data_IF_604178021806
#
_entry.id   IF_604178021806
#
_cell.length_a   1.000
_cell.length_b   1.000
_cell.length_c   1.000
_cell.angle_alpha   90.00
_cell.angle_beta   90.00
_cell.angle_gamma   90.00
#
_symmetry.space_group_name_H-M   'P 1'
#
loop_
_entity.id
_entity.type
_entity.pdbx_description
1 polymer ?
#
# COMPACT_ATOMS: atom_id res chain seq x y z
N UNK A 1 -22.60 28.59 13.77
CA UNK A 1 -21.46 28.18 14.48
C UNK A 1 -22.15 26.96 15.53
N UNK A 2 -22.30 26.05 15.19
CA UNK A 2 -22.79 25.00 16.31
C UNK A 2 -21.70 24.87 17.54
N UNK A 3 -22.61 25.21 18.27
CA UNK A 3 -21.45 24.78 20.02
C UNK A 3 -21.76 22.93 20.25
N UNK A 4 -21.17 22.36 20.40
CA UNK A 4 -21.22 21.25 20.89
C UNK A 4 -21.83 21.43 22.36
N UNK A 5 -23.04 20.74 23.02
CA UNK A 5 -23.72 20.75 23.99
C UNK A 5 -22.65 20.18 25.33
N UNK A 6 -21.79 20.99 26.21
CA UNK A 6 -20.77 21.22 26.96
C UNK A 6 -20.84 19.82 27.75
N UNK A 7 -19.45 19.10 27.74
CA UNK A 7 -19.31 17.79 28.53
C UNK A 7 -20.10 17.45 28.67
N UNK A 8 -20.53 16.50 27.30
CA UNK A 8 -20.60 15.02 27.31
C UNK A 8 -19.38 14.10 27.85
N UNK A 9 -19.31 13.53 29.81
CA UNK A 9 -18.24 12.79 29.57
C UNK A 9 -17.75 11.96 28.88
N UNK A 10 -16.26 11.91 28.17
CA UNK A 10 -15.38 10.61 27.21
C UNK A 10 -15.70 9.51 27.70
N UNK A 11 -15.92 9.21 28.96
CA UNK A 11 -16.62 8.00 29.56
C UNK A 11 -18.04 6.81 29.08
N UNK A 12 -18.67 7.46 28.56
CA UNK A 12 -19.85 7.36 28.32
C UNK A 12 -20.74 6.84 27.22
N UNK A 13 -20.23 7.80 25.89
CA UNK A 13 -20.64 7.13 24.73
C UNK A 13 -19.09 7.00 23.86
N UNK A 14 -18.82 5.72 23.38
CA UNK A 14 -17.84 6.03 22.20
C UNK A 14 -18.74 5.66 20.62
N UNK A 15 -18.83 6.69 19.51
CA UNK A 15 -19.33 6.42 18.60
C UNK A 15 -19.33 5.73 17.40
N UNK A 16 -19.94 4.59 17.30
CA UNK A 16 -20.07 3.76 16.55
C UNK A 16 -18.85 3.66 14.72
N UNK A 17 -19.26 5.23 14.12
CA UNK A 17 -18.25 5.67 13.61
C UNK A 17 -16.95 5.08 13.45
N UNK A 18 -16.18 5.48 14.76
CA UNK A 18 -14.90 5.24 15.45
C UNK A 18 -14.76 4.05 15.36
N UNK A 19 -15.65 2.67 15.72
CA UNK A 19 -15.30 1.02 15.97
C UNK A 19 -15.02 0.89 13.88
N UNK A 20 -16.37 1.64 13.43
CA UNK A 20 -15.75 1.44 11.73
C UNK A 20 -14.34 1.95 11.46
N UNK A 21 -13.65 3.21 11.61
CA UNK A 21 -12.76 3.44 11.53
C UNK A 21 -11.54 2.40 11.76
N UNK A 22 -12.04 2.26 13.51
CA UNK A 22 -11.02 1.28 14.14
C UNK A 22 -10.60 -0.34 13.57
N UNK A 23 -12.16 -0.65 12.71
CA UNK A 23 -12.02 -2.18 12.31
C UNK A 23 -11.43 -1.77 10.85
N UNK A 24 -11.10 -0.60 10.19
CA UNK A 24 -11.06 -0.61 8.94
C UNK A 24 -9.36 -0.03 8.58
N UNK A 25 -8.71 0.29 10.08
CA UNK A 25 -7.82 0.33 10.04
C UNK A 25 -7.03 -1.02 10.25
N UNK A 26 -7.68 -1.62 11.56
CA UNK A 26 -7.16 -2.97 11.45
C UNK A 26 -6.99 -4.01 10.33
N UNK A 27 -8.00 -3.94 9.36
CA UNK A 27 -8.10 -4.85 8.09
C UNK A 27 -7.34 -4.39 7.50
N UNK A 28 -6.54 -3.22 7.16
CA UNK A 28 -5.61 -2.65 6.14
C UNK A 28 -4.38 -2.91 7.23
N UNK A 29 -3.86 -2.98 8.17
CA UNK A 29 -3.27 -3.61 9.25
C UNK A 29 -2.99 -5.06 8.61
N UNK A 30 -3.81 -5.95 8.58
CA UNK A 30 -3.93 -7.24 8.60
C UNK A 30 -3.19 -7.50 6.86
N UNK A 31 -4.10 -6.50 6.14
CA UNK A 31 -3.63 -7.07 4.68
C UNK A 31 -2.05 -6.95 4.48
N UNK A 32 -1.66 -5.72 4.99
CA UNK A 32 0.03 -5.51 4.80
C UNK A 32 0.83 -6.39 5.81
N UNK A 33 0.03 -6.81 6.91
CA UNK A 33 0.96 -8.30 7.48
C UNK A 33 0.81 -9.24 6.91
N UNK A 34 -0.22 -9.51 6.03
CA UNK A 34 -0.21 -11.11 5.18
C UNK A 34 0.88 -10.73 3.98
N UNK A 35 0.71 -9.60 3.14
CA UNK A 35 1.16 -9.35 1.96
C UNK A 35 3.01 -9.28 2.48
N UNK A 36 3.32 -8.92 3.83
CA UNK A 36 4.87 -8.64 3.66
C UNK A 36 5.70 -9.88 4.67
N UNK A 37 4.86 -10.96 5.39
CA UNK A 37 5.04 -12.49 5.73
C UNK A 37 5.74 -13.10 4.99
N UNK A 38 5.29 -13.04 3.25
CA UNK A 38 5.96 -14.22 2.32
C UNK A 38 7.25 -13.49 1.98
N UNK A 39 7.25 -12.64 2.14
CA UNK A 39 8.85 -11.99 1.75
C UNK A 39 9.87 -12.32 2.62
N UNK A 40 9.60 -12.36 3.60
CA UNK A 40 10.26 -12.65 5.04
C UNK A 40 10.10 -14.47 5.30
N UNK A 41 8.93 -15.02 5.04
CA UNK A 41 9.02 -16.42 5.05
C UNK A 41 9.43 -17.58 3.30
N UNK A 42 9.48 -16.77 2.64
CA UNK A 42 10.20 -17.24 1.10
C UNK A 42 11.34 -17.75 1.31
N UNK A 43 12.47 -17.49 2.57
CA UNK A 43 13.48 -17.75 2.46
C UNK A 43 13.74 -19.04 2.75
N UNK A 44 13.46 -19.42 4.10
CA UNK A 44 12.96 -20.67 4.46
C UNK A 44 12.40 -21.71 4.05
N UNK A 45 11.26 -21.36 3.31
CA UNK A 45 10.37 -21.95 2.26
C UNK A 45 11.00 -22.21 0.82
N UNK A 46 12.36 -21.74 0.58
CA UNK A 46 12.77 -21.96 -0.45
C UNK A 46 13.87 -22.81 -0.22
N UNK A 47 14.21 -22.50 0.43
CA UNK A 47 15.75 -23.81 1.14
C UNK A 47 15.20 -25.22 1.54
N UNK A 48 14.08 -25.35 1.66
CA UNK A 48 13.23 -26.46 1.92
C UNK A 48 12.50 -27.05 0.88
N UNK A 49 12.30 -26.31 0.08
CA UNK A 49 11.30 -26.55 -1.56
C UNK A 49 12.29 -26.57 -2.87
N UNK A 50 13.46 -26.52 -2.23
CA UNK A 50 14.19 -26.24 -3.13
C UNK A 50 14.27 -25.07 -4.67
N UNK A 51 13.70 -23.83 -4.50
CA UNK A 51 13.37 -23.28 -5.44
C UNK A 51 14.45 -22.05 -5.67
N UNK A 52 14.91 -21.73 -6.55
CA UNK A 52 15.38 -21.17 -7.71
C UNK A 52 14.29 -19.52 -7.25
N UNK A 53 15.61 -18.71 -7.58
CA UNK A 53 15.03 -17.08 -7.51
C UNK A 53 14.07 -16.54 -8.66
N UNK A 54 14.09 -17.43 -9.43
CA UNK A 54 12.45 -17.58 -10.45
C UNK A 54 11.24 -18.10 -9.87
N UNK A 55 11.46 -19.05 -9.16
CA UNK A 55 10.37 -19.78 -8.82
C UNK A 55 10.18 -18.51 -7.31
N UNK A 56 11.12 -17.78 -6.67
CA UNK A 56 10.61 -17.35 -5.78
C UNK A 56 9.92 -15.64 -6.09
N UNK A 57 10.47 -15.30 -7.14
CA UNK A 57 9.98 -13.84 -7.82
C UNK A 57 8.28 -14.54 -8.34
N UNK A 58 8.11 -15.61 -8.67
CA UNK A 58 6.96 -16.00 -9.64
C UNK A 58 6.24 -15.96 -8.01
N UNK A 59 6.37 -16.83 -6.96
CA UNK A 59 5.38 -17.28 -5.94
C UNK A 59 5.73 -15.11 -5.36
N UNK A 60 6.02 -14.45 -5.18
CA UNK A 60 6.15 -13.27 -4.94
C UNK A 60 4.70 -12.21 -5.61
N UNK A 61 5.24 -12.41 -6.58
CA UNK A 61 4.38 -11.71 -7.89
C UNK A 61 3.02 -12.05 -8.41
N UNK A 62 2.93 -13.44 -7.99
CA UNK A 62 1.47 -13.87 -8.30
C UNK A 62 0.09 -13.32 -7.50
N UNK A 63 0.76 -12.80 -6.28
CA UNK A 63 0.11 -11.67 -5.39
C UNK A 63 -0.99 -10.84 -6.38
N UNK A 64 0.09 -10.04 -7.44
CA UNK A 64 -0.58 -8.79 -8.32
C UNK A 64 -0.69 -9.44 -8.61
N UNK A 65 -1.27 -10.31 -9.59
CA UNK A 65 -2.24 -10.64 -10.45
C UNK A 65 -3.88 -10.33 -10.37
N UNK A 66 -4.16 -11.16 -9.11
CA UNK A 66 -5.53 -11.45 -8.64
C UNK A 66 -5.42 -9.66 -8.43
N UNK A 67 -4.38 -8.76 -7.17
CA UNK A 67 -4.76 -8.02 -6.74
C UNK A 67 -5.42 -6.79 -7.90
N UNK A 68 -4.67 -7.13 -8.86
CA UNK A 68 -4.79 -6.41 -10.37
C UNK A 68 -6.20 -6.38 -10.47
N UNK A 69 -6.50 -7.33 -10.83
CA UNK A 69 -8.10 -7.91 -11.32
C UNK A 69 -9.23 -7.05 -10.54
N UNK A 70 -9.18 -7.41 -9.04
CA UNK A 70 -10.36 -7.07 -8.43
C UNK A 70 -9.96 -5.32 -7.95
N UNK A 71 -8.67 -4.70 -7.95
CA UNK A 71 -8.79 -3.91 -7.57
C UNK A 71 -9.38 -2.90 -8.89
N UNK A 72 -9.76 -3.23 -10.37
CA UNK A 72 -10.47 -2.35 -11.38
C UNK A 72 -11.55 -2.90 -10.87
N UNK A 73 -12.09 -3.99 -10.42
CA UNK A 73 -13.50 -4.43 -10.34
C UNK A 73 -13.98 -4.06 -8.94
N UNK A 74 -13.47 -4.08 -7.90
CA UNK A 74 -13.75 -3.88 -6.52
C UNK A 74 -14.27 -2.44 -6.23
N UNK A 75 -14.42 -1.42 -7.00
CA UNK A 75 -15.27 -0.17 -6.85
C UNK A 75 -16.71 -0.65 -7.18
N UNK A 76 -17.32 -0.89 -8.32
CA UNK A 76 -17.83 -1.34 -8.97
C UNK A 76 -18.73 -2.73 -7.49
N UNK A 77 -18.08 -3.43 -7.42
CA UNK A 77 -18.23 -4.51 -6.30
C UNK A 77 -19.42 -3.41 -5.26
N UNK A 78 -18.10 -2.80 -4.41
CA UNK A 78 -18.59 -2.05 -3.27
C UNK A 78 -19.89 -0.96 -3.56
N UNK A 79 -20.09 -0.48 -5.04
CA UNK A 79 -21.01 0.23 -4.72
C UNK A 79 -22.51 -0.87 -5.05
N UNK A 80 -22.52 -2.08 -5.36
CA UNK A 80 -23.76 -2.74 -6.04
C UNK A 80 -23.91 -3.43 -4.71
N UNK A 81 -23.24 -4.04 -3.74
CA UNK A 81 -23.25 -5.27 -2.81
C UNK A 81 -22.91 -4.34 -1.52
N UNK A 82 -22.75 -3.19 -1.63
CA UNK A 82 -22.14 -2.33 -0.32
C UNK A 82 -20.50 -2.37 0.25
N UNK A 83 -20.25 -1.52 0.81
CA UNK A 83 -18.51 -1.80 1.13
C UNK A 83 -18.21 -2.92 2.08
N UNK A 84 -19.38 -3.10 2.87
CA UNK A 84 -19.68 -3.77 4.36
C UNK A 84 -19.16 -5.39 3.83
N UNK A 85 -20.27 -5.86 3.07
CA UNK A 85 -20.34 -7.27 2.47
C UNK A 85 -19.21 -7.55 1.48
N UNK A 86 -18.27 -7.03 0.59
CA UNK A 86 -17.36 -6.80 0.25
C UNK A 86 -16.02 -6.82 0.84
N UNK A 87 -16.07 -6.00 1.90
CA UNK A 87 -14.78 -6.07 2.21
C UNK A 87 -14.85 -7.28 3.41
N UNK A 88 -15.85 -7.42 4.28
CA UNK A 88 -15.97 -8.82 4.75
C UNK A 88 -15.69 -10.29 3.51
N UNK A 89 -16.28 -10.46 2.74
CA UNK A 89 -15.86 -11.23 1.77
C UNK A 89 -14.29 -11.23 1.42
N UNK A 90 -13.38 -10.03 1.55
CA UNK A 90 -12.41 -9.66 0.75
C UNK A 90 -11.53 -10.21 2.49
N UNK A 91 -11.59 -9.62 3.30
CA UNK A 91 -10.75 -10.51 4.78
C UNK A 91 -10.88 -11.96 4.64
N UNK A 92 -11.99 -12.45 4.83
CA UNK A 92 -12.39 -14.02 4.76
C UNK A 92 -11.57 -14.86 3.73
N UNK A 93 -11.62 -14.12 2.16
CA UNK A 93 -11.40 -15.10 1.50
C UNK A 93 -9.45 -14.87 1.85
N UNK A 94 -8.72 -13.56 1.39
CA UNK A 94 -7.82 -13.98 1.75
C UNK A 94 -7.10 -14.62 2.86
N UNK A 95 -7.79 -14.16 4.11
CA UNK A 95 -7.41 -15.04 5.20
C UNK A 95 -7.66 -16.40 4.86
N UNK A 96 -8.56 -17.06 4.46
CA UNK A 96 -8.17 -18.65 3.74
C UNK A 96 -7.22 -18.97 3.24
N UNK A 97 -7.16 -18.03 2.09
CA UNK A 97 -5.45 -18.48 1.43
C UNK A 97 -4.62 -18.15 2.05
N UNK A 98 -4.27 -17.31 2.99
CA UNK A 98 -3.33 -17.05 3.84
C UNK A 98 -2.91 -18.49 4.75
N UNK A 99 -4.08 -18.81 5.34
CA UNK A 99 -4.56 -20.39 6.16
C UNK A 99 -3.94 -21.29 5.13
N UNK A 100 -4.51 -21.77 4.20
CA UNK A 100 -4.09 -22.44 2.92
C UNK A 100 -2.50 -22.68 2.45
N UNK A 101 -2.25 -21.50 2.72
CA UNK A 101 -0.59 -21.19 1.94
C UNK A 101 0.71 -21.99 2.28
N UNK A 102 1.01 -22.72 3.59
CA UNK A 102 1.08 -23.88 3.09
C UNK A 102 1.21 -24.99 3.29
N UNK A 103 -0.13 -25.50 3.19
CA UNK A 103 -0.78 -26.81 2.51
C UNK A 103 -0.51 -26.88 0.97
N UNK A 104 -0.94 -25.78 0.12
CA UNK A 104 -0.61 -25.40 -1.14
C UNK A 104 0.62 -25.24 -1.71
N UNK A 105 1.98 -24.90 -0.49
CA UNK A 105 3.10 -24.77 -1.23
C UNK A 105 4.02 -26.43 -1.37
N UNK A 106 3.02 -27.43 -0.04
CA UNK A 106 3.51 -28.55 -0.26
C UNK A 106 2.88 -29.56 -1.27
N UNK A 107 1.70 -29.21 -1.64
CA UNK A 107 0.94 -29.61 -2.84
C UNK A 107 1.55 -29.31 -4.07
N UNK A 108 2.62 -28.20 -4.18
CA UNK A 108 3.25 -27.99 -5.47
C UNK A 108 3.02 -26.64 -5.54
N UNK A 109 3.93 -26.21 -6.77
CA UNK A 109 4.21 -24.77 -7.71
C UNK A 109 2.66 -24.25 -7.88
N UNK A 110 1.91 -24.61 -8.51
CA UNK A 110 1.01 -24.47 -9.04
C UNK A 110 0.05 -24.29 -8.01
N UNK A 111 -0.54 -24.52 -7.12
CA UNK A 111 -1.42 -24.54 -6.27
C UNK A 111 -0.97 -23.08 -5.33
N UNK A 112 0.79 -23.17 -4.76
CA UNK A 112 0.71 -22.26 -4.27
C UNK A 112 0.54 -20.80 -5.05
N UNK A 113 0.72 -20.78 -6.05
CA UNK A 113 0.50 -19.34 -7.26
C UNK A 113 -1.15 -19.06 -7.17
N UNK A 114 -1.95 -20.23 -7.40
CA UNK A 114 -3.38 -20.41 -7.54
C UNK A 114 -4.01 -19.81 -5.61
N UNK A 115 -3.37 -19.99 -5.06
CA UNK A 115 -3.59 -19.62 -3.66
C UNK A 115 -3.11 -18.20 -3.29
N UNK A 116 -1.76 -17.68 -3.96
CA UNK A 116 -1.47 -16.43 -4.06
C UNK A 116 -1.85 -15.21 -4.99
N UNK A 117 -2.68 -15.88 -5.79
CA UNK A 117 -3.63 -15.07 -6.88
C UNK A 117 -4.92 -14.71 -6.40
N UNK A 118 -5.50 -15.96 -5.40
CA UNK A 118 -7.08 -15.84 -4.70
C UNK A 118 -7.04 -14.91 -3.36
N UNK A 119 -5.39 -15.07 -2.94
CA UNK A 119 -5.20 -13.86 -1.61
C UNK A 119 -5.31 -12.25 -2.69
N UNK A 120 -4.31 -11.87 -3.57
CA UNK A 120 -4.63 -10.72 -4.24
C UNK A 120 -6.35 -10.18 -4.61
N UNK A 121 -6.89 -11.10 -5.26
CA UNK A 121 -8.49 -10.99 -4.99
C UNK A 121 -9.20 -10.57 -4.16
N UNK A 122 -8.89 -10.82 -3.18
CA UNK A 122 -9.20 -10.54 -2.00
C UNK A 122 -8.82 -9.61 -1.07
N UNK A 123 -7.85 -9.22 -1.27
CA UNK A 123 -7.04 -8.05 -0.83
C UNK A 123 -7.49 -6.85 -2.43
N UNK A 124 -7.62 -7.04 -3.02
CA UNK A 124 -8.13 -5.91 -4.54
C UNK A 124 -9.21 -5.53 -3.58
N UNK A 125 -9.90 -5.57 -3.30
CA UNK A 125 -11.41 -4.34 -3.10
C UNK A 125 -11.41 -4.04 -1.43
N UNK A 126 -10.01 -4.10 -0.82
CA UNK A 126 -10.16 -3.46 0.45
C UNK A 126 -10.40 -1.98 0.35
N UNK A 127 -9.60 -0.94 -0.09
CA UNK A 127 -9.87 -0.02 -0.22
C UNK A 127 -10.87 0.84 -0.80
N UNK A 128 -11.19 0.46 -2.16
CA UNK A 128 -12.75 0.58 -2.83
C UNK A 128 -13.69 0.44 -1.50
N UNK A 129 -14.12 -0.61 -0.98
CA UNK A 129 -15.00 -0.94 -0.01
C UNK A 129 -14.54 -0.29 1.56
N UNK A 130 -13.56 0.33 1.60
CA UNK A 130 -13.18 1.40 3.14
C UNK A 130 -13.95 2.72 2.70
N UNK A 131 -13.47 3.26 1.22
CA UNK A 131 -13.93 4.26 0.95
C UNK A 131 -15.52 4.71 0.52
N UNK A 132 -16.68 3.45 0.17
CA UNK A 132 -17.47 3.58 -0.18
C UNK A 132 -18.13 3.35 1.36
N UNK A 133 -17.54 2.87 2.87
CA UNK A 133 -18.15 2.56 3.71
C UNK A 133 -18.43 4.22 3.91
N UNK A 134 -17.41 4.61 3.96
CA UNK A 134 -16.76 6.06 4.89
C UNK A 134 -17.49 7.07 3.89
N UNK A 135 -17.80 7.46 2.26
CA UNK A 135 -19.05 7.94 2.23
C UNK A 135 -20.23 8.11 2.94
N UNK A 136 -20.17 6.83 3.42
CA UNK A 136 -21.86 6.79 3.97
C UNK A 136 -22.02 7.15 5.39
N UNK A 137 -20.69 6.86 6.35
CA UNK A 137 -20.74 6.52 8.11
C UNK A 137 -19.72 7.96 8.41
N UNK A 138 -19.24 8.77 7.75
CA UNK A 138 -18.24 9.55 7.93
C UNK A 138 -18.65 11.41 7.16
N UNK A 139 -18.89 12.71 7.95
CA UNK A 139 -18.87 13.36 7.70
C UNK A 139 -17.75 13.87 6.83
N UNK A 140 -18.06 14.88 5.72
CA UNK A 140 -16.83 15.40 4.56
C UNK A 140 -15.50 15.53 5.46
N UNK A 141 -15.36 16.54 6.71
CA UNK A 141 -14.82 17.12 7.77
C UNK A 141 -14.04 15.95 8.33
N UNK A 142 -14.49 14.15 8.55
CA UNK A 142 -14.13 14.03 9.36
C UNK A 142 -13.44 12.96 8.37
N UNK A 143 -13.58 12.66 7.25
CA UNK A 143 -13.10 11.88 6.33
C UNK A 143 -11.42 12.11 5.82
N UNK A 144 -10.81 12.94 5.29
CA UNK A 144 -9.84 12.79 5.50
C UNK A 144 -8.38 12.82 6.90
N UNK A 145 -8.81 12.94 8.17
CA UNK A 145 -8.74 12.21 9.14
C UNK A 145 -8.61 10.60 9.71
N UNK A 146 -9.81 10.41 9.00
CA UNK A 146 -9.96 8.52 8.89
C UNK A 146 -9.28 8.21 7.92
N UNK A 147 -9.39 8.46 6.84
CA UNK A 147 -8.50 7.82 5.95
C UNK A 147 -7.45 7.97 5.73
N UNK A 148 -6.12 8.57 6.47
CA UNK A 148 -4.91 9.04 7.37
C UNK A 148 -4.77 7.90 8.05
N UNK A 149 -5.76 7.96 9.23
CA UNK A 149 -5.51 7.03 9.82
C UNK A 149 -5.46 5.21 9.27
N UNK A 150 -6.08 5.10 8.37
CA UNK A 150 -6.04 3.92 7.67
C UNK A 150 -5.05 3.44 6.95
N UNK A 151 -4.44 4.60 6.19
CA UNK A 151 -3.36 4.56 5.64
C UNK A 151 -2.26 4.23 6.28
N UNK A 152 -1.96 4.42 8.04
CA UNK A 152 -1.21 4.44 8.95
C UNK A 152 -0.90 3.48 9.14
N UNK A 153 -1.60 2.63 9.18
CA UNK A 153 -2.17 0.98 8.94
C UNK A 153 -0.92 0.31 8.37
N UNK A 154 -1.05 0.81 6.89
CA UNK A 154 0.02 0.30 6.19
C UNK A 154 1.60 -0.03 6.28
N UNK A 155 2.40 0.66 7.07
CA UNK A 155 3.83 0.59 7.45
C UNK A 155 3.52 0.14 8.45
N UNK A 156 2.70 0.29 9.66
CA UNK A 156 2.40 -0.23 10.85
C UNK A 156 2.39 -2.04 10.45
N UNK A 157 1.43 -2.08 9.91
CA UNK A 157 1.58 -3.94 9.36
C UNK A 157 2.58 -4.41 8.79
N UNK A 158 3.78 -3.68 7.67
CA UNK A 158 4.36 -4.12 7.22
C UNK A 158 5.57 -4.11 8.63
N UNK A 159 5.88 -3.61 9.15
CA UNK A 159 6.42 -3.63 10.64
C UNK A 159 6.37 -4.77 11.12
N UNK A 160 5.28 -4.69 11.74
CA UNK A 160 5.07 -5.77 12.40
C UNK A 160 5.38 -7.07 11.48
N UNK A 161 4.71 -7.07 10.67
CA UNK A 161 5.09 -8.43 10.15
C UNK A 161 7.16 -8.55 9.61
N UNK A 162 7.39 -7.87 9.71
CA UNK A 162 9.10 -7.92 9.24
C UNK A 162 9.89 -8.19 10.47
N UNK A 163 8.96 -7.75 11.85
CA UNK A 163 9.59 -8.34 12.97
C UNK A 163 9.18 -9.44 13.68
N UNK A 164 7.82 -9.66 13.32
CA UNK A 164 7.00 -10.99 14.26
C UNK A 164 7.21 -12.40 13.03
N UNK A 165 7.20 -12.66 12.07
CA UNK A 165 7.60 -13.28 10.70
C UNK A 165 8.93 -14.07 11.45
N UNK A 166 9.94 -13.39 11.65
CA UNK A 166 11.10 -14.23 11.79
C UNK A 166 11.30 -14.80 13.10
N UNK A 167 10.52 -14.48 14.07
CA UNK A 167 10.24 -14.72 15.67
C UNK A 167 9.39 -15.94 15.18
N UNK A 168 8.12 -16.34 14.87
CA UNK A 168 7.41 -17.35 14.88
C UNK A 168 8.07 -18.47 13.87
N UNK A 169 9.20 -17.98 12.86
CA UNK A 169 10.08 -18.80 11.60
C UNK A 169 11.21 -19.65 12.89
N UNK A 170 11.44 -18.92 13.40
CA UNK A 170 12.35 -19.29 14.32
C UNK A 170 12.17 -20.49 15.48
N UNK A 171 10.96 -20.31 15.94
CA UNK A 171 10.41 -21.09 17.31
C UNK A 171 9.45 -22.24 16.43
N UNK A 172 8.88 -22.01 15.44
CA UNK A 172 7.39 -23.02 14.84
C UNK A 172 7.14 -23.64 13.78
N UNK A 173 8.55 -22.79 12.36
CA UNK A 173 8.71 -23.16 11.13
C UNK A 173 7.97 -22.06 10.51
N UNK A 174 7.83 -22.01 9.31
CA UNK A 174 7.42 -20.97 8.56
C UNK A 174 6.13 -21.32 8.61
N UNK A 175 5.67 -22.41 8.08
CA UNK A 175 4.01 -22.73 7.99
C UNK A 175 3.51 -21.87 9.21
N UNK A 176 3.94 -21.89 10.45
CA UNK A 176 3.18 -21.17 12.12
C UNK A 176 3.09 -19.43 11.53
N UNK A 177 3.46 -19.04 10.70
CA UNK A 177 3.59 -17.74 10.28
C UNK A 177 2.16 -17.20 9.45
N UNK A 178 2.00 -18.42 7.98
CA UNK A 178 0.68 -18.18 7.61
C UNK A 178 -0.37 -18.38 8.71
N UNK A 179 -0.29 -19.52 9.57
CA UNK A 179 -1.53 -19.97 9.96
C UNK A 179 -1.65 -18.87 10.91
N UNK A 180 -1.03 -18.58 12.40
CA UNK A 180 -1.03 -17.19 13.00
C UNK A 180 -2.15 -15.76 12.11
N UNK A 181 -1.33 -15.36 10.99
CA UNK A 181 -1.97 -14.31 10.29
C UNK A 181 -2.98 -14.71 9.82
N UNK A 182 -3.56 -15.96 9.18
CA UNK A 182 -4.40 -16.10 8.70
C UNK A 182 -5.89 -15.88 9.75
N UNK A 183 -5.30 -16.53 11.00
CA UNK A 183 -6.14 -16.81 12.04
C UNK A 183 -6.61 -15.55 12.62
N UNK A 184 -5.82 -14.07 12.66
CA UNK A 184 -6.09 -13.02 13.19
C UNK A 184 -6.77 -12.22 11.89
N UNK A 185 -6.87 -12.56 10.86
CA UNK A 185 -7.97 -11.96 9.87
C UNK A 185 -9.45 -12.99 9.79
N UNK A 186 -9.36 -13.72 10.15
CA UNK A 186 -10.64 -14.93 10.77
C UNK A 186 -11.30 -14.50 11.46
N UNK A 187 -10.45 -13.86 13.22
CA UNK A 187 -10.96 -13.07 14.22
C UNK A 187 -11.56 -12.08 13.95
N UNK A 188 -10.82 -11.20 12.93
CA UNK A 188 -11.63 -9.67 12.81
C UNK A 188 -12.19 -9.79 11.99
N UNK A 189 -13.11 -10.74 10.86
CA UNK A 189 -13.87 -10.75 10.14
C UNK A 189 -14.86 -11.10 11.01
N UNK A 190 -14.76 -11.78 12.06
CA UNK A 190 -16.06 -12.37 13.04
C UNK A 190 -16.40 -11.42 14.02
N UNK A 191 -15.07 -10.43 14.19
CA UNK A 191 -15.45 -8.74 15.05
C UNK A 191 -16.21 -8.13 14.24
N UNK A 192 -16.01 -8.39 12.88
CA UNK A 192 -16.63 -7.10 11.81
C UNK A 192 -18.28 -7.54 11.16
N UNK A 193 -18.32 -8.66 11.53
CA UNK A 193 -20.14 -9.06 11.08
C UNK A 193 -20.43 -8.78 12.74
N UNK A 194 -20.23 -8.75 13.59
CA UNK A 194 -21.32 -8.39 14.70
C UNK A 194 -20.99 -6.49 14.80
N UNK A 195 -19.96 -6.04 14.77
CA UNK A 195 -19.81 -4.64 15.21
C UNK A 195 -20.32 -3.91 13.87
N UNK A 196 -20.39 -3.84 12.78
CA UNK A 196 -20.29 -3.51 11.57
C UNK A 196 -21.87 -3.42 10.84
N UNK A 197 -21.96 -1.91 10.45
CA UNK A 197 -23.41 -2.11 9.70
C UNK A 197 -23.13 -1.50 8.41
N UNK A 198 -23.72 -1.88 7.27
CA UNK A 198 -23.89 -1.32 5.78
C UNK A 198 -24.32 0.51 6.31
N UNK A 199 -25.51 0.45 6.59
CA UNK A 199 -25.78 1.70 6.82
C UNK A 199 -26.06 2.10 8.37
N UNK A 200 -25.81 3.87 8.82
CA UNK A 200 -25.85 4.00 10.42
C UNK A 200 -27.55 4.17 10.84
N UNK A 201 -28.33 4.41 9.39
CA UNK A 201 -29.30 4.26 10.06
C UNK A 201 -30.34 3.03 10.46
N UNK A 202 -29.84 2.20 9.98
CA UNK A 202 -29.93 0.56 10.11
C UNK A 202 -28.74 -0.28 11.79
N UNK A 203 -28.12 0.85 11.83
CA UNK A 203 -27.54 0.10 13.06
C UNK A 203 -28.11 0.41 14.50
N UNK A 204 -28.39 -0.88 14.94
CA UNK A 204 -29.10 -1.16 16.12
C UNK A 204 -29.11 -0.02 17.38
N UNK A 205 -27.23 -0.14 17.55
CA UNK A 205 -27.05 0.97 18.72
C UNK A 205 -26.50 1.78 18.81
N UNK A 206 -26.58 2.60 17.62
CA UNK A 206 -25.85 3.70 17.21
C UNK A 206 -26.60 5.35 18.15
N UNK A 207 -26.39 5.74 18.61
CA UNK A 207 -27.05 6.67 19.36
C UNK A 207 -27.79 7.63 18.36
N UNK A 208 -28.66 8.20 18.69
CA UNK A 208 -29.85 9.31 17.79
C UNK A 208 -29.12 10.98 17.52
N UNK A 209 -28.45 11.21 18.66
CA UNK A 209 -27.60 12.34 18.31
C UNK A 209 -26.40 11.92 17.13
N UNK A 210 -25.40 11.05 17.19
CA UNK A 210 -24.82 10.34 15.84
C UNK A 210 -25.67 9.55 14.59
N UNK A 211 -26.72 9.52 15.06
CA UNK A 211 -27.13 9.39 13.87
C UNK A 211 -28.24 10.49 12.72
N UNK A 212 -28.49 11.47 13.90
CA UNK A 212 -28.97 12.62 13.22
C UNK A 212 -27.87 13.42 12.88
N UNK A 213 -26.71 13.75 13.29
CA UNK A 213 -25.25 14.36 12.66
C UNK A 213 -24.65 13.67 11.62
N UNK A 214 -25.00 12.24 11.18
CA UNK A 214 -24.40 11.62 9.68
C UNK A 214 -25.50 11.95 8.80
N UNK A 215 -26.63 11.87 9.13
CA UNK A 215 -27.52 12.28 8.18
C UNK A 215 -27.79 13.85 7.77
N UNK A 216 -27.28 14.89 8.62
CA UNK A 216 -27.54 16.41 8.17
C UNK A 216 -26.31 16.76 6.79
N UNK A 217 -25.03 15.67 7.06
CA UNK A 217 -24.37 15.49 6.42
C UNK A 217 -23.93 15.02 4.65
N UNK A 218 -25.25 13.86 5.06
CA UNK A 218 -25.41 13.06 3.43
C UNK A 218 -25.96 13.96 2.62
N UNK A 219 -26.85 15.16 3.29
CA UNK A 219 -28.12 15.52 2.59
C UNK A 219 -27.44 16.99 2.21
N UNK A 220 -25.99 16.96 2.26
CA UNK A 220 -25.53 18.07 1.60
C UNK A 220 -24.53 17.85 0.38
N UNK A 221 -24.40 15.94 0.05
CA UNK A 221 -23.48 15.48 -1.09
C UNK A 221 -24.30 16.00 -2.48
N UNK A 222 -24.18 17.17 -3.28
CA UNK A 222 -24.18 17.46 -4.38
C UNK A 222 -23.51 16.53 -5.61
N UNK A 223 -24.43 16.10 -5.62
CA UNK A 223 -24.05 14.55 -7.34
C UNK A 223 -22.25 15.52 -7.62
N UNK A 224 -21.97 14.90 -7.93
CA UNK A 224 -20.44 15.15 -8.65
C UNK A 224 -21.07 14.86 -10.14
N UNK A 225 -20.38 15.62 -11.16
CA UNK A 225 -20.66 15.41 -11.97
C UNK A 225 -20.35 14.34 -12.96
N UNK A 226 -20.50 13.89 -14.32
CA UNK A 226 -20.39 12.48 -14.77
C UNK A 226 -18.89 13.03 -15.24
N UNK A 227 -17.45 11.92 -14.73
CA UNK A 227 -16.15 11.67 -14.65
C UNK A 227 -16.05 11.52 -16.11
N UNK A 228 -14.44 12.36 -16.56
CA UNK A 228 -14.14 12.57 -17.70
C UNK A 228 -14.10 10.86 -18.43
N UNK A 229 -13.87 11.27 -19.68
CA UNK A 229 -14.05 9.36 -20.01
C UNK A 229 -12.71 9.24 -20.36
N UNK A 230 -12.33 7.97 -20.07
CA UNK A 230 -10.80 7.51 -20.18
C UNK A 230 -9.83 8.25 -21.43
N UNK A 231 -10.64 8.18 -22.52
CA UNK A 231 -10.16 8.71 -23.56
C UNK A 231 -9.39 10.16 -23.41
N UNK A 232 -9.97 10.93 -23.12
CA UNK A 232 -10.23 12.44 -22.39
C UNK A 232 -9.22 12.63 -21.64
N UNK A 233 -8.91 11.78 -20.61
CA UNK A 233 -8.11 11.39 -19.27
C UNK A 233 -6.26 11.03 -19.99
N UNK A 234 -6.79 9.95 -21.24
CA UNK A 234 -4.81 9.82 -21.38
C UNK A 234 -4.55 10.99 -22.38
N UNK A 235 -5.30 11.57 -23.29
CA UNK A 235 -5.35 12.36 -23.94
C UNK A 235 -4.38 13.73 -23.43
N UNK A 236 -3.95 13.97 -22.02
CA UNK A 236 -3.50 14.82 -21.74
C UNK A 236 -2.02 14.14 -21.23
N UNK A 237 -0.97 14.65 -21.17
CA UNK A 237 0.32 14.21 -20.41
C UNK A 237 0.75 14.63 -19.31
N UNK A 238 -0.09 15.45 -18.28
CA UNK A 238 0.56 15.21 -17.47
C UNK A 238 -0.10 14.12 -16.73
N UNK A 239 -1.49 13.73 -17.33
CA UNK A 239 -2.29 12.35 -16.79
C UNK A 239 -0.89 11.14 -16.84
N UNK A 240 -0.62 11.37 -17.99
CA UNK A 240 1.07 10.42 -18.16
C UNK A 240 1.75 10.17 -17.42
N UNK A 241 2.33 11.78 -16.57
CA UNK A 241 3.23 11.29 -15.95
C UNK A 241 3.06 11.30 -14.57
N UNK A 242 2.19 11.79 -13.95
CA UNK A 242 1.66 10.69 -12.62
C UNK A 242 1.33 9.27 -13.17
N UNK A 243 0.99 8.79 -14.21
CA UNK A 243 0.77 7.21 -14.57
C UNK A 243 2.05 6.50 -14.38
N UNK A 244 2.62 7.06 -14.65
CA UNK A 244 4.58 7.00 -14.94
C UNK A 244 5.33 7.09 -14.14
N UNK A 245 4.89 8.46 -13.45
CA UNK A 245 5.85 8.51 -11.65
C UNK A 245 5.60 7.07 -10.52
N UNK A 246 3.97 7.20 -10.87
CA UNK A 246 3.23 5.64 -10.41
C UNK A 246 4.28 4.75 -10.46
N UNK A 247 3.93 4.18 -11.52
CA UNK A 247 4.51 2.74 -11.83
C UNK A 247 5.76 2.66 -11.56
N UNK A 248 6.99 3.89 -12.03
CA UNK A 248 8.26 4.39 -11.48
C UNK A 248 8.87 3.95 -9.87
N UNK A 249 7.67 4.69 -9.37
CA UNK A 249 7.85 4.44 -7.52
C UNK A 249 7.47 2.76 -7.26
N UNK A 250 6.75 2.18 -7.44
CA UNK A 250 6.31 1.03 -7.13
C UNK A 250 7.29 -0.04 -7.85
N UNK A 251 7.72 0.57 -8.83
CA UNK A 251 9.10 -0.79 -9.09
C UNK A 251 9.95 -0.89 -8.24
N UNK A 252 10.89 -0.18 -7.51
CA UNK A 252 11.35 -0.07 -6.70
C UNK A 252 10.79 -0.21 -5.46
N UNK A 253 9.65 0.17 -5.24
CA UNK A 253 8.86 -0.39 -3.81
C UNK A 253 8.84 -1.61 -3.37
N UNK A 254 8.41 -1.96 -4.70
CA UNK A 254 7.96 -3.57 -5.19
C UNK A 254 8.65 -4.95 -5.02
N UNK A 255 10.01 -4.65 -5.58
CA UNK A 255 11.40 -5.06 -5.59
C UNK A 255 11.77 -4.87 -4.56
N UNK A 256 12.06 -3.92 -3.53
CA UNK A 256 12.17 -3.83 -1.98
C UNK A 256 11.69 -4.47 -1.17
N UNK A 257 10.48 -4.33 -1.41
CA UNK A 257 9.62 -4.85 -0.17
C UNK A 257 9.15 -6.18 -0.84
N UNK A 258 9.51 -7.13 -1.53
CA UNK A 258 9.19 -8.68 -2.00
C UNK A 258 11.05 -9.19 -1.80
N UNK A 259 12.03 -8.57 -2.21
CA UNK A 259 13.37 -9.26 -1.97
C UNK A 259 14.45 -8.28 -0.86
N UNK A 260 14.13 -7.05 -0.19
CA UNK A 260 15.21 -6.92 0.81
C UNK A 260 15.10 -7.89 1.82
N UNK A 261 14.34 -8.51 2.29
CA UNK A 261 14.65 -10.07 3.51
C UNK A 261 16.11 -10.80 2.96
N UNK A 262 15.21 -11.40 1.29
CA UNK A 262 16.18 -11.82 0.71
C UNK A 262 17.79 -11.52 0.77
N UNK A 263 17.66 -10.15 0.20
CA UNK A 263 19.12 -9.33 0.28
C UNK A 263 19.86 -9.32 0.95
N UNK A 264 19.28 -9.44 2.57
CA UNK A 264 19.74 -8.66 3.66
C UNK A 264 20.17 -9.88 4.10
N UNK A 265 20.14 -11.35 3.77
CA UNK A 265 20.28 -12.86 4.29
C UNK A 265 21.10 -13.52 3.50
N UNK A 266 21.15 -13.50 2.53
CA UNK A 266 22.04 -13.68 0.90
C UNK A 266 22.53 -13.20 0.59
N UNK A 267 22.51 -11.65 0.15
CA UNK A 267 23.37 -10.94 -0.17
C UNK A 267 24.74 -10.11 0.80
N UNK A 268 24.00 -9.88 1.77
CA UNK A 268 25.07 -9.49 2.89
C UNK A 268 25.38 -10.57 4.14
N UNK A 269 24.70 -11.71 4.17
CA UNK A 269 25.53 -12.31 4.70
C UNK A 269 24.78 -12.66 6.61
N UNK A 270 23.87 -11.63 6.22
CA UNK A 270 23.01 -11.11 7.88
C UNK A 270 22.11 -12.58 8.19
N UNK A 271 22.25 -13.11 9.57
CA UNK A 271 21.42 -14.04 10.40
C UNK A 271 20.17 -14.06 10.03
N UNK A 272 19.27 -14.84 9.81
CA UNK A 272 17.86 -14.65 9.67
C UNK A 272 17.14 -14.08 10.94
N UNK A 273 17.71 -14.44 12.42
CA UNK A 273 16.94 -13.90 12.92
C UNK A 273 17.21 -12.74 13.30
N UNK A 274 18.09 -11.62 12.48
CA UNK A 274 18.25 -9.76 12.72
C UNK A 274 17.88 -9.80 11.43
N UNK A 275 17.09 -10.45 10.72
CA UNK A 275 16.75 -10.00 9.18
C UNK A 275 15.50 -8.98 8.95
N UNK A 276 14.54 -9.42 10.66
CA UNK A 276 13.78 -8.21 10.52
C UNK A 276 14.10 -6.71 11.27
N UNK A 277 15.22 -6.63 12.28
CA UNK A 277 15.30 -5.69 12.23
C UNK A 277 15.90 -4.69 10.99
N UNK A 278 16.99 -5.13 10.63
CA UNK A 278 17.48 -4.52 9.68
C UNK A 278 16.41 -4.14 8.17
N UNK A 279 15.01 -5.13 8.22
CA UNK A 279 14.56 -4.56 7.30
C UNK A 279 13.38 -3.49 7.71
N UNK A 280 13.48 -3.25 8.76
CA UNK A 280 12.59 -2.27 9.84
C UNK A 280 13.56 -0.88 9.34
N UNK A 281 14.63 -0.70 9.50
CA UNK A 281 15.12 0.64 9.62
C UNK A 281 14.56 1.29 8.73
N UNK A 282 15.24 1.24 7.27
CA UNK A 282 14.27 2.07 5.64
C UNK A 282 13.21 2.18 5.68
N UNK A 283 12.49 1.47 6.21
CA UNK A 283 10.91 1.74 6.29
C UNK A 283 10.23 2.58 7.26
N UNK A 284 11.09 2.50 8.47
CA UNK A 284 10.58 3.72 9.80
C UNK A 284 10.90 4.99 9.03
N UNK A 285 12.41 4.75 8.50
CA UNK A 285 12.46 6.16 8.23
C UNK A 285 12.25 7.12 6.82
N UNK A 286 11.60 5.79 5.86
CA UNK A 286 10.71 6.41 4.71
C UNK A 286 8.93 7.39 5.39
N UNK A 287 9.25 6.28 6.31
CA UNK A 287 7.55 6.73 7.30
C UNK A 287 7.46 7.78 7.67
N UNK A 288 8.93 8.67 8.59
CA UNK A 288 9.08 9.59 9.30
C UNK A 288 9.13 10.77 8.28
N UNK A 289 10.25 10.27 7.12
CA UNK A 289 10.35 11.32 5.79
C UNK A 289 8.89 11.80 5.01
N UNK A 290 8.16 10.73 5.30
CA UNK A 290 6.83 11.32 4.22
C UNK A 290 6.28 12.21 5.14
N UNK A 291 5.73 12.95 6.54
CA UNK A 291 5.28 13.48 6.69
C UNK A 291 6.15 15.08 7.05
N UNK A 292 7.90 14.62 6.63
CA UNK A 292 8.22 15.94 6.51
C UNK A 292 7.89 16.73 5.16
N UNK A 293 8.16 15.68 4.21
CA UNK A 293 8.29 16.00 2.86
C UNK A 293 6.95 16.84 2.15
N UNK A 294 6.06 16.20 2.98
CA UNK A 294 4.87 17.13 3.31
C UNK A 294 4.28 18.39 3.62
N UNK A 295 5.00 18.28 4.91
CA UNK A 295 5.10 19.35 5.72
C UNK A 295 5.95 20.49 4.84
N UNK A 296 7.11 20.16 4.13
CA UNK A 296 8.40 21.07 3.37
C UNK A 296 7.36 21.36 2.82
N UNK A 297 7.31 20.86 1.59
CA UNK A 297 6.01 20.93 0.69
C UNK A 297 5.10 22.00 0.88
N UNK A 298 4.27 22.22 1.39
CA UNK A 298 2.94 22.55 1.93
C UNK A 298 4.01 24.38 2.31
N UNK A 299 4.70 23.96 3.36
CA UNK A 299 5.64 25.40 3.42
C UNK A 299 6.12 26.15 2.10
N UNK A 300 6.55 25.60 1.43
CA UNK A 300 6.99 26.05 -0.04
C UNK A 300 5.70 26.66 -0.55
N UNK A 301 4.89 26.27 -1.06
CA UNK A 301 3.61 26.66 -2.11
C UNK A 301 2.73 27.84 -1.20
N UNK A 302 3.06 27.47 0.35
CA UNK A 302 2.20 28.78 0.89
C UNK A 302 3.23 30.06 0.91
N UNK A 303 4.73 29.68 0.69
CA UNK A 303 5.35 31.24 0.79
C UNK A 303 5.46 31.33 -0.90
N UNK A 304 4.26 31.18 -1.67
CA UNK A 304 4.27 31.32 -2.79
C UNK A 304 4.81 31.10 -3.66
N UNK A 305 5.45 29.87 -3.81
CA UNK A 305 6.08 28.63 -4.78
C UNK A 305 5.07 28.38 -5.73
N UNK A 306 6.14 28.47 -7.01
CA UNK A 306 5.04 27.56 -7.98
C UNK A 306 4.67 26.12 -7.85
N UNK A 307 3.64 25.86 -7.34
CA UNK A 307 3.11 24.29 -7.54
C UNK A 307 3.70 23.26 -8.42
N UNK A 308 3.53 23.42 -9.75
CA UNK A 308 4.77 22.59 -10.60
C UNK A 308 5.93 22.38 -10.33
N UNK A 309 6.91 24.11 -9.98
CA UNK A 309 8.27 23.48 -9.77
C UNK A 309 8.13 22.66 -8.26
N UNK A 310 7.88 23.32 -7.82
CA UNK A 310 7.88 22.91 -6.45
C UNK A 310 7.60 20.70 -6.26
N UNK A 311 6.76 20.29 -7.04
CA UNK A 311 5.78 18.62 -7.19
C UNK A 311 7.57 18.41 -8.28
N UNK A 312 7.94 19.13 -9.49
CA UNK A 312 9.05 18.62 -10.16
C UNK A 312 10.21 18.79 -9.10
N UNK A 313 10.43 19.36 -8.45
CA UNK A 313 11.77 19.76 -7.71
C UNK A 313 11.46 18.04 -6.35
N UNK A 314 10.86 18.05 -5.63
CA UNK A 314 10.05 16.63 -4.67
C UNK A 314 10.40 15.66 -4.91
N UNK A 315 9.78 15.58 -6.76
CA UNK A 315 10.04 14.57 -7.28
C UNK A 315 11.19 13.82 -7.56
N UNK A 316 12.07 15.42 -8.10
CA UNK A 316 13.75 14.83 -8.67
C UNK A 316 14.25 14.30 -7.34
N UNK A 317 14.30 14.99 -6.18
CA UNK A 317 14.70 14.62 -5.12
C UNK A 317 14.26 12.88 -4.79
N UNK A 318 13.21 12.74 -5.10
CA UNK A 318 12.72 11.53 -4.38
C UNK A 318 13.43 10.30 -5.47
N UNK A 319 12.96 10.73 -6.43
CA UNK A 319 13.64 9.96 -7.55
C UNK A 319 15.23 9.67 -7.77
N UNK A 320 15.94 10.96 -7.68
CA UNK A 320 17.08 10.75 -7.72
C UNK A 320 17.97 10.71 -6.79
N UNK A 321 17.79 10.98 -5.49
CA UNK A 321 17.85 10.18 -4.44
C UNK A 321 17.94 8.85 -4.48
N UNK A 322 17.08 7.48 -4.86
CA UNK A 322 16.56 6.49 -4.36
C UNK A 322 17.34 6.17 -5.64
N UNK A 323 17.24 6.62 -6.85
CA UNK A 323 18.20 6.17 -7.82
C UNK A 323 19.65 5.90 -7.57
N UNK A 324 20.55 6.64 -6.44
CA UNK A 324 21.68 7.28 -6.96
C UNK A 324 22.18 6.08 -5.57
N UNK A 325 21.41 6.36 -4.64
CA UNK A 325 21.69 4.97 -3.52
C UNK A 325 21.54 3.57 -3.96
N UNK A 326 20.23 3.52 -4.71
CA UNK A 326 20.40 1.80 -5.02
C UNK A 326 21.45 1.23 -6.52
N UNK A 327 22.11 3.03 -7.33
CA UNK A 327 23.29 2.42 -7.87
C UNK A 327 24.25 2.14 -7.11
N UNK A 328 24.68 2.31 -5.60
CA UNK A 328 25.98 2.33 -4.87
C UNK A 328 25.58 1.07 -4.02
N UNK A 329 24.52 0.83 -3.96
CA UNK A 329 24.48 0.11 -2.51
C UNK A 329 24.51 -1.52 -2.83
N UNK A 330 24.61 -2.31 -4.01
CA UNK A 330 25.25 -3.60 -4.33
C UNK A 330 26.36 -3.56 -4.32
N UNK A 331 27.42 -2.90 -4.34
CA UNK A 331 28.64 -2.70 -4.04
C UNK A 331 29.19 -2.56 -2.41
N UNK A 332 28.19 -2.70 -2.05
CA UNK A 332 28.46 -2.30 -0.37
C UNK A 332 28.13 -3.99 0.03
N UNK A 333 29.26 -4.15 1.06
CA UNK A 333 28.83 -5.31 1.51
C UNK A 333 29.40 -6.23 2.49
N UNK A 334 28.82 -4.71 3.66
CA UNK A 334 28.46 -4.89 5.10
C UNK A 334 27.40 -4.41 5.27
N UNK A 335 26.75 -5.24 5.96
CA UNK A 335 25.04 -4.77 6.46
C UNK A 335 24.80 -3.22 7.07
N UNK A 336 25.84 -2.96 7.93
CA UNK A 336 25.50 -1.36 8.51
C UNK A 336 25.32 -0.46 7.25
N UNK A 337 26.34 -0.22 6.98
CA UNK A 337 26.57 0.75 5.62
C UNK A 337 25.32 0.33 4.79
N UNK A 338 25.22 -1.06 3.97
CA UNK A 338 24.08 -1.00 3.02
C UNK A 338 22.93 -0.65 3.60
N UNK A 339 22.30 -0.79 4.75
CA UNK A 339 21.04 -0.47 5.51
C UNK A 339 21.33 1.21 5.77
N UNK A 340 22.39 1.81 6.19
CA UNK A 340 22.18 3.04 6.29
C UNK A 340 22.28 3.77 4.66
N UNK A 341 22.70 3.34 3.80
CA UNK A 341 22.26 4.05 2.44
C UNK A 341 21.12 3.46 1.96
N UNK A 342 20.40 2.59 2.24
CA UNK A 342 19.26 1.94 1.80
C UNK A 342 18.06 2.83 2.72
N UNK A 343 18.32 3.60 3.60
CA UNK A 343 17.90 4.36 4.52
C UNK A 343 18.00 5.62 4.01
N UNK A 344 19.12 6.37 3.66
CA UNK A 344 18.95 7.36 3.04
C UNK A 344 18.34 7.71 1.55
N UNK A 345 17.77 6.63 1.04
CA UNK A 345 17.73 6.16 -0.11
C UNK A 345 16.19 6.20 0.17
N UNK A 346 15.98 5.86 1.10
CA UNK A 346 14.08 5.55 1.30
C UNK A 346 13.55 6.98 2.32
N UNK A 347 14.65 7.59 2.79
CA UNK A 347 14.09 9.35 3.22
C UNK A 347 14.44 10.06 2.00
N UNK A 348 15.15 10.01 1.29
CA UNK A 348 14.61 10.73 -0.44
C UNK A 348 13.97 10.34 -1.07
N UNK A 349 13.30 9.31 -1.25
CA UNK A 349 12.43 8.37 -1.62
C UNK A 349 11.15 8.88 -1.36
N UNK A 350 10.67 9.04 -0.19
CA UNK A 350 9.47 9.62 0.25
C UNK A 350 9.41 10.83 -0.44
N UNK A 351 9.98 11.87 -0.45
CA UNK A 351 9.93 12.84 -1.40
C UNK A 351 9.02 13.06 -2.57
N UNK A 352 8.89 12.02 -3.28
CA UNK A 352 8.29 11.57 -4.72
C UNK A 352 6.89 11.80 -4.34
N UNK A 353 6.63 11.16 -3.45
CA UNK A 353 4.98 11.14 -2.85
C UNK A 353 4.46 12.63 -2.63
N UNK A 354 5.07 13.63 -2.29
CA UNK A 354 4.96 15.03 -2.61
C UNK A 354 5.04 15.69 -3.95
N UNK A 355 5.83 14.71 -4.67
CA UNK A 355 5.68 15.15 -6.22
C UNK A 355 3.97 13.85 -6.95
N UNK A 356 4.55 13.52 -7.25
CA UNK A 356 3.52 12.57 -7.95
C UNK A 356 1.92 12.09 -7.76
N UNK A 357 1.90 12.04 -6.04
CA UNK A 357 1.30 11.31 -5.96
C UNK A 357 -0.13 12.11 -5.06
N UNK A 358 0.69 13.91 -5.06
CA UNK A 358 -0.50 14.66 -4.33
C UNK A 358 -1.06 15.37 -6.42
N UNK A 359 -0.42 15.28 -6.80
CA UNK A 359 -0.41 16.11 -8.28
C UNK A 359 -1.70 15.86 -9.04
N UNK A 360 -2.82 14.38 -8.64
CA UNK A 360 -3.52 14.17 -8.84
C UNK A 360 -4.78 14.99 -8.31
N UNK A 361 -4.55 15.34 -7.09
CA UNK A 361 -5.51 16.79 -6.90
C UNK A 361 -5.36 18.38 -7.39
N UNK A 362 -4.00 18.84 -7.97
CA UNK A 362 -3.92 19.59 -8.76
C UNK A 362 -4.46 19.71 -9.83
N UNK A 363 -4.15 18.86 -10.50
CA UNK A 363 -4.66 18.38 -12.13
C UNK A 363 -6.29 18.34 -12.04
N UNK A 364 -6.74 17.72 -11.13
CA UNK A 364 -8.19 16.86 -11.04
C UNK A 364 -8.81 16.99 -9.71
N UNK A 365 -9.04 18.15 -9.12
CA UNK A 365 -9.67 18.05 -8.11
C UNK A 365 -10.71 17.47 -7.37
N UNK A 366 -11.74 17.63 -8.68
CA UNK A 366 -13.23 16.94 -8.51
C UNK A 366 -12.97 15.31 -8.71
N UNK A 367 -12.09 15.07 -9.96
CA UNK A 367 -11.49 13.85 -10.08
C UNK A 367 -10.64 13.27 -9.26
N UNK A 368 -9.96 13.65 -8.85
CA UNK A 368 -8.87 13.26 -7.91
C UNK A 368 -8.76 11.70 -8.00
N UNK A 369 -9.58 11.45 -7.53
CA UNK A 369 -10.06 9.51 -7.12
C UNK A 369 -10.10 8.86 -8.19
N UNK A 370 -10.90 9.21 -9.52
CA UNK A 370 -10.60 8.60 -10.94
C UNK A 370 -9.22 8.75 -11.63
N UNK A 371 -8.20 10.02 -11.60
CA UNK A 371 -6.63 10.21 -11.76
C UNK A 371 -6.02 9.26 -11.06
N UNK A 372 -6.26 8.60 -9.62
CA UNK A 372 -5.82 8.21 -8.90
C UNK A 372 -5.85 6.81 -9.04
N UNK A 373 -7.50 5.71 -9.45
CA UNK A 373 -7.46 4.63 -9.59
C UNK A 373 -6.91 4.26 -10.44
N UNK A 374 -6.51 4.89 -12.27
CA UNK A 374 -5.83 5.00 -13.09
C UNK A 374 -4.63 4.83 -12.51
N UNK A 375 -3.77 5.76 -12.15
CA UNK A 375 -2.52 5.46 -12.24
C UNK A 375 -2.08 4.30 -11.17
N UNK A 376 -3.22 4.24 -10.21
CA UNK A 376 -2.84 3.23 -9.08
C UNK A 376 -2.69 1.62 -9.59
N UNK A 377 -3.32 1.62 -10.95
CA UNK A 377 -4.05 0.65 -11.45
C UNK A 377 -2.41 -0.22 -12.58
N UNK A 378 -2.12 0.61 -13.36
CA UNK A 378 -0.80 1.10 -14.03
C UNK A 378 0.75 0.81 -12.62
N UNK A 379 0.31 1.26 -11.32
CA UNK A 379 1.18 1.50 -10.46
C UNK A 379 1.53 -0.19 -9.72
N UNK A 380 0.38 -0.86 -10.06
CA UNK A 380 0.36 -2.24 -9.87
C UNK A 380 1.01 -3.39 -10.59
N UNK A 381 1.18 -2.82 -11.77
CA UNK A 381 1.82 -3.88 -12.72
C UNK A 381 3.02 -4.11 -12.42
N UNK A 382 4.49 -3.20 -12.14
CA UNK A 382 5.71 -3.09 -11.48
C UNK A 382 5.83 -4.81 -10.10
N UNK A 383 4.55 -4.68 -9.48
CA UNK A 383 4.79 -5.60 -8.73
C UNK A 383 4.39 -7.16 -9.58
N UNK A 384 4.24 -7.46 -10.43
CA UNK A 384 4.26 -8.44 -11.51
C UNK A 384 5.88 -8.51 -12.33
N UNK A 385 5.97 -7.32 -13.31
CA UNK A 385 7.06 -7.37 -14.26
C UNK A 385 8.06 -7.18 -13.57
N UNK A 386 8.56 -6.24 -12.22
CA UNK A 386 9.52 -5.84 -11.87
C UNK A 386 10.41 -6.92 -10.85
N UNK A 387 9.21 -7.68 -10.32
CA UNK A 387 9.72 -8.74 -9.37
C UNK A 387 10.18 -9.49 -9.99
N UNK A 388 9.55 -9.95 -11.04
CA UNK A 388 9.86 -11.47 -11.90
C UNK A 388 11.16 -10.78 -12.79
N UNK A 389 11.08 -9.75 -13.06
CA UNK A 389 12.41 -9.29 -13.98
C UNK A 389 13.93 -9.37 -12.76
N UNK A 390 13.76 -9.23 -11.62
CA UNK A 390 14.83 -8.60 -10.41
C UNK A 390 15.16 -10.39 -10.12
N UNK A 391 13.71 -11.40 -10.42
CA UNK A 391 14.25 -12.54 -9.80
C UNK A 391 14.67 -13.56 -11.15
N UNK A 392 14.54 -13.24 -12.24
CA UNK A 392 15.02 -13.34 -13.60
C UNK A 392 16.88 -13.08 -13.34
N UNK A 393 17.21 -12.16 -13.33
CA UNK A 393 18.48 -11.34 -13.15
C UNK A 393 19.08 -12.06 -11.91
N UNK A 394 18.76 -12.37 -10.99
CA UNK A 394 19.57 -13.22 -9.87
C UNK A 394 19.83 -14.69 -10.17
N UNK A 395 18.85 -15.01 -10.67
CA UNK A 395 18.75 -16.30 -11.21
C UNK A 395 19.95 -16.51 -12.40
N UNK A 396 20.42 -15.55 -13.59
CA UNK A 396 21.13 -15.32 -14.68
C UNK A 396 22.38 -15.25 -14.49
N UNK A 397 22.41 -14.30 -13.39
CA UNK A 397 23.83 -13.41 -12.78
C UNK A 397 24.48 -13.44 -11.38
N UNK A 398 23.68 -13.86 -10.47
CA UNK A 398 23.71 -13.82 -9.17
C UNK A 398 24.04 -12.66 -8.10
N UNK A 399 23.57 -11.34 -9.15
CA UNK A 399 24.24 -10.05 -9.11
C UNK A 399 22.67 -8.85 -8.71
N UNK A 400 22.96 -8.92 -7.61
CA UNK A 400 22.25 -7.95 -6.74
C UNK A 400 22.32 -6.32 -7.35
N UNK A 401 23.06 -6.21 -7.56
CA UNK A 401 23.55 -4.65 -8.12
C UNK A 401 23.15 -4.53 -8.91
N UNK A 402 23.22 -5.65 -10.25
CA UNK A 402 22.21 -5.23 -11.65
C UNK A 402 20.97 -5.10 -11.15
N UNK A 403 20.25 -6.26 -10.34
CA UNK A 403 18.64 -5.65 -9.39
C UNK A 403 18.66 -4.46 -9.42
N UNK A 404 19.24 -3.62 -8.89
CA UNK A 404 19.45 -2.40 -8.05
C UNK A 404 19.69 -1.50 -9.17
N UNK A 405 20.34 -1.57 -10.07
CA UNK A 405 20.82 -0.63 -11.06
C UNK A 405 19.74 -1.19 -12.23
N UNK A 406 19.08 -1.54 -11.93
CA UNK A 406 17.89 -1.72 -13.29
C UNK A 406 16.72 -0.42 -12.46
N UNK A 407 16.33 -0.97 -11.09
CA UNK A 407 15.83 0.03 -10.47
C UNK A 407 15.80 1.35 -10.03
N UNK A 408 17.15 1.44 -10.30
CA UNK A 408 17.49 3.06 -10.29
C UNK A 408 17.32 3.79 -11.95
N UNK A 409 18.20 2.80 -13.12
CA UNK A 409 17.25 3.41 -14.58
C UNK A 409 15.63 3.49 -14.34
N UNK A 410 15.18 2.55 -14.01
CA UNK A 410 13.52 3.10 -13.80
C UNK A 410 13.10 4.26 -13.28
N UNK A 411 13.63 4.44 -12.02
CA UNK A 411 13.83 5.82 -11.58
C UNK A 411 13.58 7.16 -12.02
N UNK A 412 15.51 7.14 -12.72
CA UNK A 412 15.58 7.75 -13.62
C UNK A 412 14.69 8.18 -14.55
N UNK A 413 14.72 6.92 -15.29
CA UNK A 413 13.32 7.36 -16.72
C UNK A 413 11.69 8.00 -16.16
N UNK A 414 11.98 7.94 -14.56
CA UNK A 414 10.29 8.09 -14.34
C UNK A 414 10.35 10.02 -13.87
N UNK A 415 11.83 9.96 -13.24
CA UNK A 415 12.03 11.41 -13.09
C UNK A 415 12.04 12.36 -14.21
N UNK A 416 13.06 11.82 -15.43
CA UNK A 416 13.19 12.65 -16.34
C UNK A 416 11.80 12.64 -17.23
N UNK A 417 10.51 11.59 -17.49
CA UNK A 417 9.69 11.73 -17.70
C UNK A 417 8.63 12.78 -17.21
N UNK A 418 8.49 12.92 -15.91
CA UNK A 418 7.64 13.89 -15.30
C UNK A 418 8.24 14.99 -14.99
N UNK A 419 9.74 15.38 -14.89
CA UNK A 419 10.23 16.82 -14.90
C UNK A 419 10.05 17.34 -16.55
N UNK A 420 9.88 16.43 -17.53
CA UNK A 420 9.34 16.77 -19.11
C UNK A 420 7.40 16.94 -19.58
N UNK A 421 6.59 16.25 -18.49
CA UNK A 421 5.73 16.01 -18.82
C UNK A 421 4.46 16.60 -17.76
N UNK A 422 5.21 16.78 -16.56
CA UNK A 422 3.67 16.94 -15.64
C UNK A 422 3.83 18.44 -15.53
N UNK A 423 2.89 18.81 -14.96
CA UNK A 423 1.85 20.27 -14.88
C UNK A 423 0.80 20.01 -13.58
N UNK A 424 0.51 21.07 -12.87
CA UNK A 424 -0.04 21.23 -11.52
C UNK A 424 -1.37 22.26 -11.99
N UNK A 425 -1.24 22.81 -13.34
CA UNK A 425 -2.49 23.21 -13.63
C UNK A 425 -4.00 22.16 -14.11
N UNK A 426 -5.01 22.92 -13.54
CA UNK A 426 -6.21 22.46 -13.76
C UNK A 426 -6.75 22.37 -14.88
N UNK A 427 -6.23 20.87 -14.91
CA UNK A 427 -7.10 20.08 -16.41
C UNK A 427 -8.70 19.75 -16.40
N UNK A 428 -8.99 19.36 -15.48
CA UNK A 428 -10.42 18.75 -15.28
C UNK A 428 -11.05 19.59 -14.17
N UNK A 429 -12.60 20.16 -14.13
CA UNK A 429 -13.12 20.93 -13.48
C UNK A 429 -14.14 20.20 -12.96
#
# INVERSE_FOLDING_TARGET
>A
MYQPPAALRLTQYWPRRYTLILLSFAATFICYMDRVNISVAIIPMSAELGWDPRTQAAVLSAFFVGYLVTQVIGGRLADRFGGKIVLSGGVLSWSLFTLVTPWAAFAGLTALLAARVGMGVGEGVTFPSIYSLFGRWLPKEENSRAIGMVFSAIPLGSVFALLVTPIVVIHFGWPWAFFSFGAVGAIWWYVWQTRVQADPQRHPTIAEHERAYIATVAATSVEAPRPPSLRTLLGHLPVWAIIVGHFCNNWGGYVLLAFMPTYITQGLGVDFASVGIFSVVPSLCSFLALNVAGWITDRMIERGRDVTKTRKMMQTIGFGGAATTLMFVGYIHDAPTAIALMSVGSILGACAASGFAVNHLDIAPRYAGVVMGLSNTAGTIPGIIGINASGWILAMTHSWTLVFQVAAGVYLFGMVFYLLFASSRRLFD
#
